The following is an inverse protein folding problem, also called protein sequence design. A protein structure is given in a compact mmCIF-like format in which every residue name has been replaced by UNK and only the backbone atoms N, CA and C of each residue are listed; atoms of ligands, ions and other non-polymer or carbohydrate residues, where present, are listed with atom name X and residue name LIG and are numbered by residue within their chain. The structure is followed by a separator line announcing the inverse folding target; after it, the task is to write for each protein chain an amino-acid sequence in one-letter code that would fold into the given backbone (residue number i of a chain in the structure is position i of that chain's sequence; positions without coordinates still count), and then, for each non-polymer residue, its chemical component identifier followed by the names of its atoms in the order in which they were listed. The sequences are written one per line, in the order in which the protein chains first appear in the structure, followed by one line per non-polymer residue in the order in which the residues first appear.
data_IF_850162888757
#
_entry.id   IF_850162888757
#
_cell.length_a   1.000
_cell.length_b   1.000
_cell.length_c   1.000
_cell.angle_alpha   90.00
_cell.angle_beta   90.00
_cell.angle_gamma   90.00
#
_symmetry.space_group_name_H-M   'P 1'
#
loop_
_entity.id
_entity.type
_entity.pdbx_description
1 polymer ?
#
# COMPACT_ATOMS: atom_id res chain seq x y z
N UNK A 1 -25.55 6.92 2.76
CA UNK A 1 -26.38 6.88 4.04
C UNK A 1 -27.68 6.69 3.36
N UNK A 2 -27.76 5.31 3.49
CA UNK A 2 -29.22 4.84 3.69
C UNK A 2 -29.50 4.07 4.47
N UNK A 3 -31.00 4.98 4.67
CA UNK A 3 -31.26 4.85 6.38
C UNK A 3 -32.12 3.37 6.46
N UNK A 4 -31.72 2.58 6.82
CA UNK A 4 -32.11 1.04 7.33
C UNK A 4 -33.50 1.34 8.47
N UNK A 5 -33.72 0.55 8.38
CA UNK A 5 -35.32 0.73 8.70
C UNK A 5 -35.12 0.91 10.18
N UNK A 6 -36.56 1.80 10.94
CA UNK A 6 -36.23 1.53 11.89
C UNK A 6 -37.03 0.48 12.63
N UNK A 7 -36.18 -0.50 13.90
CA UNK A 7 -36.76 -1.38 14.50
C UNK A 7 -35.51 -2.60 14.24
N UNK A 8 -34.44 -2.32 13.85
CA UNK A 8 -33.33 -2.91 14.10
C UNK A 8 -31.55 -2.86 14.95
N UNK A 9 -32.06 -2.32 16.04
CA UNK A 9 -31.25 -2.37 17.43
C UNK A 9 -31.01 -3.63 17.64
N UNK A 10 -30.29 -4.26 17.20
CA UNK A 10 -29.78 -5.47 17.60
C UNK A 10 -29.58 -5.48 19.12
N UNK A 11 -30.44 -5.83 20.12
CA UNK A 11 -30.09 -6.05 21.57
C UNK A 11 -28.94 -5.65 22.09
N UNK A 12 -28.23 -5.19 23.33
CA UNK A 12 -27.02 -5.13 23.44
C UNK A 12 -26.87 -6.33 24.35
N UNK A 13 -27.96 -6.88 24.40
CA UNK A 13 -27.48 -8.14 25.04
C UNK A 13 -26.97 -9.21 24.29
N UNK A 14 -27.84 -9.81 23.19
CA UNK A 14 -27.92 -10.43 21.49
C UNK A 14 -25.96 -9.80 21.20
N UNK A 15 -25.38 -8.74 21.29
CA UNK A 15 -24.14 -8.17 20.61
C UNK A 15 -23.49 -8.63 21.52
N UNK A 16 -23.65 -8.33 22.57
CA UNK A 16 -22.34 -9.45 23.71
C UNK A 16 -22.58 -11.10 23.99
N UNK A 17 -23.41 -11.41 23.47
CA UNK A 17 -23.94 -12.47 23.48
C UNK A 17 -23.18 -12.93 22.24
N UNK A 18 -23.20 -12.77 20.35
CA UNK A 18 -22.71 -12.82 19.37
C UNK A 18 -21.09 -12.56 19.64
N UNK A 19 -20.67 -11.66 19.96
CA UNK A 19 -19.40 -11.06 20.83
C UNK A 19 -18.69 -12.34 21.32
N UNK A 20 -18.94 -12.63 22.14
CA UNK A 20 -18.77 -13.87 23.00
C UNK A 20 -18.54 -15.07 22.32
N UNK A 21 -19.66 -15.51 21.25
CA UNK A 21 -19.85 -16.57 20.62
C UNK A 21 -18.62 -16.67 19.64
N UNK A 22 -18.08 -15.38 19.34
CA UNK A 22 -17.52 -15.29 18.01
C UNK A 22 -15.84 -15.85 18.54
N UNK A 23 -15.68 -14.89 19.76
CA UNK A 23 -14.53 -14.91 20.88
C UNK A 23 -14.21 -16.43 21.20
N UNK A 24 -15.47 -17.09 20.70
CA UNK A 24 -15.35 -18.65 21.24
C UNK A 24 -14.95 -19.03 19.72
N UNK A 25 -15.69 -18.87 18.83
CA UNK A 25 -15.31 -19.60 17.87
C UNK A 25 -14.05 -19.34 17.10
N UNK A 26 -13.34 -17.92 17.27
CA UNK A 26 -11.38 -18.01 17.08
C UNK A 26 -10.99 -18.52 18.36
N UNK A 27 -11.40 -18.45 19.10
CA UNK A 27 -10.33 -19.46 20.35
C UNK A 27 -10.27 -21.10 20.33
N UNK A 28 -11.78 -21.45 19.65
CA UNK A 28 -12.09 -22.77 18.85
C UNK A 28 -11.34 -23.42 17.67
N UNK A 29 -11.07 -22.11 16.30
CA UNK A 29 -10.37 -22.15 15.68
C UNK A 29 -8.90 -22.08 16.03
N UNK A 30 -8.76 -21.09 16.44
CA UNK A 30 -7.78 -21.33 17.28
C UNK A 30 -6.80 -22.69 17.67
N UNK A 31 -7.68 -23.14 19.00
CA UNK A 31 -7.50 -24.07 19.23
C UNK A 31 -7.35 -25.33 18.18
N UNK A 32 -7.84 -25.50 17.32
CA UNK A 32 -7.96 -26.41 16.26
C UNK A 32 -6.53 -26.32 15.18
N UNK A 33 -6.24 -25.25 15.09
CA UNK A 33 -5.37 -25.00 14.64
C UNK A 33 -4.58 -25.73 15.38
N UNK A 34 -4.21 -24.92 16.33
CA UNK A 34 -3.22 -25.64 17.69
C UNK A 34 -3.41 -27.22 17.97
N UNK A 35 -4.29 -27.99 17.65
CA UNK A 35 -4.78 -29.16 18.30
C UNK A 35 -3.93 -29.85 16.39
N UNK A 36 -3.73 -29.07 15.26
CA UNK A 36 -3.45 -29.39 13.98
C UNK A 36 -1.97 -29.12 13.86
N UNK A 37 -1.05 -28.33 14.77
CA UNK A 37 0.29 -28.06 15.03
C UNK A 37 0.94 -29.25 15.79
N UNK A 38 -0.37 -29.82 16.13
CA UNK A 38 -0.02 -31.15 17.27
C UNK A 38 0.17 -32.76 16.83
N UNK A 39 -0.85 -32.35 15.68
CA UNK A 39 -1.66 -33.73 15.11
C UNK A 39 -0.76 -33.53 13.61
N UNK A 40 -0.05 -32.85 13.05
CA UNK A 40 0.62 -32.84 11.54
C UNK A 40 -0.53 -33.17 10.85
N UNK A 41 0.10 -32.19 9.55
CA UNK A 41 -0.46 -32.59 8.02
C UNK A 41 0.31 -33.83 7.36
N UNK A 42 -0.13 -34.60 6.57
CA UNK A 42 0.17 -35.56 5.68
C UNK A 42 0.01 -34.71 4.34
N UNK A 43 1.10 -34.66 4.08
CA UNK A 43 1.49 -33.57 2.39
C UNK A 43 2.24 -35.01 1.72
N UNK A 44 0.89 -34.71 0.16
CA UNK A 44 2.14 -35.35 -0.67
C UNK A 44 0.98 -36.44 -0.93
N UNK A 45 1.31 -37.40 -2.63
CA UNK A 45 0.81 -38.38 -3.07
C UNK A 45 1.69 -39.32 -3.25
N UNK A 46 1.45 -40.55 -2.20
CA UNK A 46 2.48 -41.87 -3.12
C UNK A 46 3.76 -41.57 -1.51
N UNK A 47 5.04 -42.34 -1.79
CA UNK A 47 5.98 -42.79 -1.24
C UNK A 47 7.01 -41.36 -1.14
N UNK A 48 6.52 -40.07 -1.58
CA UNK A 48 6.70 -38.63 -0.85
C UNK A 48 5.78 -38.21 0.32
N UNK A 49 5.09 -38.85 0.53
CA UNK A 49 4.14 -38.21 1.27
C UNK A 49 5.03 -38.12 3.40
N UNK A 50 5.10 -36.47 3.48
CA UNK A 50 5.69 -36.74 4.89
C UNK A 50 4.53 -35.92 5.94
N UNK A 51 4.42 -36.12 7.07
CA UNK A 51 4.18 -35.50 7.73
C UNK A 51 4.40 -34.15 8.18
N UNK A 52 4.25 -33.00 8.02
CA UNK A 52 4.99 -32.44 8.71
C UNK A 52 4.12 -31.60 9.95
N UNK A 53 4.84 -30.88 10.55
CA UNK A 53 4.77 -30.48 12.16
C UNK A 53 5.11 -29.38 12.11
N UNK A 54 4.21 -28.31 12.11
CA UNK A 54 5.23 -27.15 12.71
C UNK A 54 4.47 -25.66 12.21
N UNK A 55 4.58 -24.64 12.58
CA UNK A 55 3.82 -23.13 12.16
C UNK A 55 4.76 -22.31 11.08
N UNK A 56 4.83 -22.40 10.00
CA UNK A 56 5.09 -20.97 9.01
C UNK A 56 6.49 -21.02 8.86
N UNK A 57 7.11 -20.10 8.17
CA UNK A 57 8.47 -20.00 7.60
C UNK A 57 9.24 -19.41 8.93
N UNK A 58 10.19 -19.79 9.20
CA UNK A 58 10.99 -19.25 10.14
C UNK A 58 12.53 -18.88 9.15
N UNK A 59 12.47 -17.24 9.87
CA UNK A 59 14.11 -16.89 9.19
C UNK A 59 15.28 -17.13 9.88
N UNK A 60 16.26 -18.22 9.59
CA UNK A 60 17.23 -18.06 9.49
C UNK A 60 18.13 -17.91 8.92
N UNK A 61 19.63 -17.66 9.73
CA UNK A 61 20.52 -16.59 9.42
C UNK A 61 21.86 -17.26 9.12
N UNK A 62 22.08 -17.91 7.79
CA UNK A 62 23.21 -18.95 6.75
C UNK A 62 24.41 -18.02 7.27
N UNK A 63 25.16 -18.72 8.25
CA UNK A 63 26.54 -17.50 8.02
C UNK A 63 27.11 -16.49 6.61
N UNK A 64 26.58 -15.80 6.47
CA UNK A 64 27.80 -15.14 5.42
C UNK A 64 26.75 -14.82 4.30
N UNK A 65 25.18 -15.02 4.00
CA UNK A 65 24.89 -14.68 2.66
C UNK A 65 23.57 -14.21 3.11
N UNK A 66 23.56 -13.56 4.37
CA UNK A 66 21.74 -13.14 4.52
C UNK A 66 21.32 -13.67 5.13
N UNK A 67 19.94 -13.48 4.93
CA UNK A 67 18.56 -14.25 5.75
C UNK A 67 17.68 -15.19 4.58
N UNK A 68 17.38 -16.38 5.15
CA UNK A 68 17.01 -16.96 4.24
C UNK A 68 15.13 -17.77 5.11
N UNK A 69 14.50 -17.28 4.04
CA UNK A 69 12.91 -17.86 5.22
C UNK A 69 13.23 -19.75 4.52
N UNK A 70 12.94 -20.29 5.77
CA UNK A 70 13.15 -21.78 5.98
C UNK A 70 11.79 -22.40 6.42
N UNK A 71 10.93 -23.16 5.80
CA UNK A 71 10.09 -23.69 6.56
C UNK A 71 10.43 -24.36 8.18
N UNK A 72 9.44 -23.90 9.23
CA UNK A 72 9.79 -24.34 10.35
C UNK A 72 10.08 -26.05 10.77
N UNK A 73 9.41 -26.86 9.94
CA UNK A 73 9.89 -27.83 10.37
C UNK A 73 11.57 -28.29 9.47
N UNK A 74 11.92 -28.32 8.66
CA UNK A 74 13.29 -27.62 8.08
C UNK A 74 14.08 -27.41 9.07
N UNK A 75 13.85 -26.04 9.57
CA UNK A 75 14.72 -25.59 10.68
C UNK A 75 14.61 -26.83 11.91
N UNK A 76 13.44 -27.52 12.60
CA UNK A 76 13.40 -28.49 13.67
C UNK A 76 13.86 -29.95 13.24
N UNK A 77 14.14 -29.85 12.12
CA UNK A 77 14.44 -31.29 11.63
C UNK A 77 15.80 -31.08 11.34
N UNK A 78 17.17 -30.18 11.17
CA UNK A 78 18.08 -29.30 11.23
C UNK A 78 18.59 -29.53 12.20
N UNK A 79 18.06 -28.41 13.69
CA UNK A 79 18.70 -28.62 14.64
C UNK A 79 18.57 -30.18 15.25
N UNK A 80 17.75 -30.61 15.07
CA UNK A 80 17.56 -32.37 15.56
C UNK A 80 18.65 -33.57 15.08
N UNK A 81 19.27 -32.88 13.93
CA UNK A 81 20.41 -34.13 13.13
C UNK A 81 21.67 -33.25 13.65
N UNK A 82 21.62 -32.04 14.33
CA UNK A 82 23.12 -31.42 14.65
C UNK A 82 22.77 -30.28 15.83
N UNK A 83 22.78 -30.48 17.02
CA UNK A 83 22.65 -29.68 17.95
C UNK A 83 22.98 -28.35 18.12
N UNK A 84 24.31 -28.30 17.11
CA UNK A 84 25.46 -27.60 17.34
C UNK A 84 25.57 -26.93 16.27
N UNK A 85 24.91 -26.33 15.38
CA UNK A 85 24.96 -25.90 13.92
C UNK A 85 25.02 -24.11 14.20
N UNK A 86 25.61 -23.48 14.46
CA UNK A 86 26.61 -21.92 14.81
C UNK A 86 26.31 -21.65 13.62
N UNK A 87 25.82 -21.81 12.54
CA UNK A 87 25.20 -21.55 11.02
C UNK A 87 23.44 -21.27 10.93
N UNK A 88 22.57 -21.31 11.86
CA UNK A 88 21.34 -21.39 11.30
C UNK A 88 20.81 -20.98 12.52
N UNK A 89 21.01 -19.56 12.66
CA UNK A 89 20.27 -19.24 14.00
C UNK A 89 18.93 -18.21 14.13
N UNK A 90 17.81 -18.83 14.41
CA UNK A 90 16.44 -18.14 14.52
C UNK A 90 16.37 -16.82 15.15
N UNK A 91 16.27 -16.18 13.93
CA UNK A 91 15.84 -14.32 13.89
C UNK A 91 14.65 -14.24 14.96
N UNK A 92 14.45 -14.36 16.29
CA UNK A 92 13.77 -13.71 16.76
C UNK A 92 12.75 -12.78 16.40
N UNK A 93 13.40 -11.51 16.18
CA UNK A 93 12.61 -10.60 15.56
C UNK A 93 11.23 -10.34 14.32
N UNK A 94 12.38 -11.08 13.30
CA UNK A 94 11.81 -11.47 12.13
C UNK A 94 10.62 -12.59 12.05
N UNK A 95 10.92 -13.70 12.96
CA UNK A 95 9.28 -14.19 12.92
C UNK A 95 8.12 -13.82 14.21
N UNK A 96 9.05 -13.08 14.97
CA UNK A 96 7.80 -12.09 15.64
C UNK A 96 6.82 -11.34 14.88
N UNK A 97 7.77 -10.52 13.84
CA UNK A 97 7.27 -9.58 12.87
C UNK A 97 6.04 -10.21 12.18
N UNK A 98 6.43 -11.58 11.81
CA UNK A 98 5.43 -12.44 10.66
C UNK A 98 4.24 -13.01 11.78
N UNK A 99 4.16 -13.21 13.01
CA UNK A 99 3.06 -13.30 13.88
C UNK A 99 2.36 -12.19 13.68
N UNK A 100 2.85 -10.78 14.21
CA UNK A 100 1.97 -10.25 14.93
C UNK A 100 1.45 -9.55 13.56
N UNK A 101 2.38 -9.42 12.24
CA UNK A 101 1.62 -9.36 10.82
C UNK A 101 0.34 -9.94 10.72
N UNK A 102 0.36 -11.34 11.06
CA UNK A 102 -0.58 -12.21 10.91
C UNK A 102 -2.02 -11.79 11.79
N UNK A 103 -1.63 -11.76 13.03
CA UNK A 103 -2.69 -11.13 13.92
C UNK A 103 -3.30 -9.83 13.86
N UNK A 104 -2.66 -8.46 13.25
CA UNK A 104 -2.92 -7.24 12.74
C UNK A 104 -3.99 -7.73 11.24
N UNK A 105 -3.33 -8.84 10.52
CA UNK A 105 -3.91 -9.28 9.31
C UNK A 105 -5.64 -9.87 9.55
N UNK A 106 -5.52 -10.29 10.47
CA UNK A 106 -6.72 -11.38 11.09
C UNK A 106 -7.69 -9.93 11.76
N UNK A 107 -7.02 -9.10 12.97
CA UNK A 107 -7.46 -8.03 13.19
C UNK A 107 -8.24 -7.45 12.01
N UNK A 108 -7.73 -6.77 10.99
CA UNK A 108 -8.60 -6.04 9.97
C UNK A 108 -9.50 -6.95 9.40
N UNK A 109 -9.34 -8.35 8.83
CA UNK A 109 -10.28 -8.95 8.63
C UNK A 109 -11.46 -9.05 9.22
N UNK A 110 -11.11 -8.92 10.64
CA UNK A 110 -12.41 -9.22 11.25
C UNK A 110 -13.81 -8.20 10.85
N UNK A 111 -13.52 -6.98 10.57
CA UNK A 111 -14.72 -6.54 10.09
C UNK A 111 -15.71 -6.72 9.42
N UNK A 112 -14.77 -7.83 8.37
CA UNK A 112 -16.21 -8.41 7.63
C UNK A 112 -17.39 -8.90 7.97
N UNK A 113 -17.14 -9.21 9.41
CA UNK A 113 -18.10 -9.84 9.94
C UNK A 113 -19.28 -8.90 11.54
N UNK A 114 -18.48 -7.59 11.43
CA UNK A 114 -19.24 -6.81 12.51
C UNK A 114 -17.79 -5.97 13.25
N UNK A 115 -18.48 -5.11 13.35
CA UNK A 115 -17.72 -3.64 13.91
C UNK A 115 -16.91 -4.39 15.52
N UNK A 116 -15.79 -4.65 15.21
CA UNK A 116 -14.96 -5.45 16.55
C UNK A 116 -14.08 -4.94 17.10
N UNK A 117 -13.56 -4.38 18.61
CA UNK A 117 -12.72 -4.06 19.01
C UNK A 117 -10.82 -4.53 18.50
N UNK A 118 -10.68 -5.62 17.85
CA UNK A 118 -9.98 -5.50 17.41
C UNK A 118 -9.43 -4.78 16.03
N UNK A 119 -10.41 -4.87 15.09
CA UNK A 119 -10.71 -3.85 13.68
C UNK A 119 -10.09 -2.52 14.42
N UNK A 120 -10.75 -1.78 15.50
CA UNK A 120 -10.53 -0.29 15.99
C UNK A 120 -9.29 -0.46 16.40
N UNK A 121 -8.51 -1.33 17.17
CA UNK A 121 -7.13 -1.26 17.65
C UNK A 121 -6.07 -1.41 16.10
N UNK A 122 -6.55 -1.91 15.60
CA UNK A 122 -5.46 -2.61 14.53
C UNK A 122 -5.71 -1.20 13.43
N UNK A 123 -6.72 -0.06 13.17
CA UNK A 123 -6.78 1.07 12.84
C UNK A 123 -6.21 2.22 13.24
N UNK A 124 -6.38 2.65 14.88
CA UNK A 124 -5.78 3.21 15.96
C UNK A 124 -3.88 3.03 15.20
N UNK A 125 -3.90 1.73 15.49
CA UNK A 125 -2.24 1.15 15.17
C UNK A 125 -1.80 2.25 13.86
N UNK A 126 -2.47 1.62 12.77
CA UNK A 126 -2.21 1.71 11.15
C UNK A 126 -2.04 3.31 11.36
N UNK A 127 -2.99 4.41 11.76
CA UNK A 127 -3.06 5.37 11.71
C UNK A 127 -2.24 6.50 12.54
N UNK A 128 -1.71 5.67 13.72
CA UNK A 128 -0.91 6.51 14.74
C UNK A 128 0.38 6.13 14.18
N UNK A 129 1.22 5.32 13.64
CA UNK A 129 2.26 4.70 12.66
C UNK A 129 2.29 5.46 11.65
N UNK A 130 1.40 5.65 10.96
CA UNK A 130 1.52 6.33 9.56
C UNK A 130 2.02 7.66 9.99
N UNK A 131 1.42 8.57 10.79
CA UNK A 131 1.16 9.54 11.57
C UNK A 131 2.84 9.64 12.16
N UNK A 132 2.58 8.91 12.44
CA UNK A 132 4.52 9.12 13.40
C UNK A 132 5.67 8.58 12.34
N UNK A 133 5.67 7.89 11.23
CA UNK A 133 6.37 7.59 10.37
C UNK A 133 6.51 9.00 9.71
N UNK A 134 5.07 9.70 9.09
CA UNK A 134 5.56 10.76 8.10
C UNK A 134 5.70 11.66 9.25
N UNK A 135 6.03 12.10 10.42
CA UNK A 135 6.35 13.04 11.26
C UNK A 135 8.10 13.01 11.15
N UNK A 136 8.26 11.71 11.56
CA UNK A 136 9.94 11.70 11.68
C UNK A 136 10.61 11.63 10.78
N UNK A 137 10.55 11.14 9.28
CA UNK A 137 10.41 11.43 7.88
C UNK A 137 10.72 13.12 8.02
N UNK A 138 9.60 14.09 8.04
CA UNK A 138 9.39 15.34 8.30
C UNK A 138 10.63 16.05 9.10
N UNK A 139 10.88 15.50 10.12
CA UNK A 139 12.02 16.14 11.55
C UNK A 139 12.92 15.80 10.41
N UNK A 140 13.61 14.90 10.09
CA UNK A 140 15.28 14.23 9.80
C UNK A 140 15.31 14.55 7.86
N UNK A 141 14.14 14.43 7.19
CA UNK A 141 14.45 15.01 5.64
C UNK A 141 13.84 16.55 5.50
N UNK A 142 12.93 17.36 6.56
CA UNK A 142 13.12 18.51 6.05
C UNK A 142 13.51 19.58 6.90
N UNK A 143 13.28 19.42 8.44
CA UNK A 143 13.15 20.16 9.41
C UNK A 143 14.46 20.43 9.80
N UNK A 144 15.44 19.45 9.76
CA UNK A 144 16.45 19.08 10.43
C UNK A 144 17.83 19.73 9.41
N UNK A 145 17.71 19.59 8.18
CA UNK A 145 18.78 20.25 6.99
C UNK A 145 18.35 21.40 6.79
N UNK A 146 16.97 21.46 5.94
CA UNK A 146 16.27 23.05 5.57
C UNK A 146 16.08 23.84 6.47
N UNK A 147 15.86 23.78 7.74
CA UNK A 147 15.45 24.73 8.60
C UNK A 147 17.12 25.25 9.90
N UNK A 148 17.56 23.61 10.65
CA UNK A 148 17.78 23.92 11.68
C UNK A 148 19.72 24.10 11.25
N UNK A 149 19.78 23.25 10.18
CA UNK A 149 20.67 23.22 9.68
C UNK A 149 21.20 24.26 8.32
N UNK A 150 19.91 25.37 8.22
CA UNK A 150 20.36 26.27 7.33
C UNK A 150 21.20 27.49 8.08
N UNK A 151 19.84 27.81 9.44
CA UNK A 151 20.41 27.92 10.50
C UNK A 151 21.76 28.34 11.18
N UNK A 152 22.06 26.79 11.30
CA UNK A 152 23.30 26.71 12.37
C UNK A 152 23.62 25.40 11.86
N UNK A 153 23.99 25.70 10.91
CA UNK A 153 25.52 24.37 10.07
C UNK A 153 26.36 23.67 11.07
N UNK A 154 27.26 24.63 11.85
CA UNK A 154 27.62 24.19 12.67
C UNK A 154 27.44 23.09 13.31
N UNK A 155 26.34 23.59 14.37
CA UNK A 155 25.63 22.69 15.43
C UNK A 155 25.16 21.55 14.62
N UNK A 156 24.34 21.60 13.88
CA UNK A 156 23.60 20.28 12.89
C UNK A 156 25.30 19.68 12.14
N UNK A 157 26.24 20.23 11.66
CA UNK A 157 26.84 19.15 11.24
C UNK A 157 27.77 18.15 12.44
N UNK A 158 27.87 19.12 13.56
CA UNK A 158 28.43 18.06 14.80
C UNK A 158 27.28 17.54 15.65
N UNK A 159 25.98 17.27 15.64
CA UNK A 159 25.29 16.63 16.55
C UNK A 159 24.23 15.99 15.53
N UNK A 160 23.64 16.31 14.32
CA UNK A 160 22.77 15.50 13.61
C UNK A 160 22.89 15.30 12.83
N UNK A 161 23.60 15.55 12.07
CA UNK A 161 24.00 15.02 10.32
C UNK A 161 25.24 15.22 9.66
N UNK A 162 26.06 14.42 9.70
CA UNK A 162 27.64 14.99 9.35
C UNK A 162 27.87 14.90 7.99
N UNK A 163 26.86 14.59 7.42
CA UNK A 163 26.62 14.93 5.62
C UNK A 163 26.25 16.07 5.56
N UNK A 164 25.59 17.22 6.00
CA UNK A 164 25.38 18.31 5.61
C UNK A 164 26.56 19.12 4.66
N UNK A 165 26.17 19.46 3.64
CA UNK A 165 26.96 20.05 2.40
C UNK A 165 27.15 22.01 2.65
N UNK A 166 26.01 21.99 3.76
CA UNK A 166 25.81 23.90 3.89
C UNK A 166 26.92 24.27 4.68
N UNK A 167 27.67 25.06 4.01
CA UNK A 167 28.66 25.70 4.55
C UNK A 167 28.87 27.21 5.23
N UNK A 168 27.52 27.79 4.93
CA UNK A 168 27.37 28.78 5.41
C UNK A 168 25.93 29.48 5.87
N UNK A 169 25.69 29.57 6.91
CA UNK A 169 24.41 30.23 7.71
C UNK A 169 23.25 30.69 6.24
N UNK A 170 22.12 30.04 6.53
CA UNK A 170 21.12 31.01 5.55
C UNK A 170 20.00 31.85 6.20
N UNK A 171 20.10 32.91 6.21
CA UNK A 171 19.30 34.01 7.05
C UNK A 171 17.78 33.40 6.56
N UNK A 172 17.66 33.79 5.59
CA UNK A 172 16.36 33.33 4.84
C UNK A 172 15.39 31.88 5.29
N UNK A 173 16.22 31.17 6.46
CA UNK A 173 15.54 30.39 6.91
C UNK A 173 14.83 30.78 8.00
N UNK A 174 14.75 32.16 8.47
CA UNK A 174 14.06 32.92 9.43
C UNK A 174 12.66 32.96 9.24
N UNK A 175 12.32 32.84 7.87
CA UNK A 175 10.58 33.47 7.07
C UNK A 175 9.89 31.96 7.59
N UNK A 176 10.72 30.81 7.20
CA UNK A 176 9.87 29.53 7.58
C UNK A 176 9.77 29.29 9.12
N UNK A 177 10.75 29.19 9.36
CA UNK A 177 10.92 29.65 10.82
C UNK A 177 9.69 30.30 11.84
N UNK A 178 9.53 31.81 11.21
CA UNK A 178 8.83 32.86 11.61
C UNK A 178 7.23 31.90 11.63
N UNK A 179 6.84 31.86 10.31
CA UNK A 179 6.27 30.95 9.46
C UNK A 179 5.33 29.78 10.39
N UNK A 180 6.27 28.87 10.44
CA UNK A 180 6.27 27.37 11.87
C UNK A 180 5.93 27.82 13.23
N UNK A 181 6.20 29.13 13.67
CA UNK A 181 5.92 29.60 15.15
C UNK A 181 4.07 29.58 15.13
N UNK A 182 4.10 30.76 13.91
CA UNK A 182 3.06 31.31 13.61
C UNK A 182 2.10 30.40 13.55
N UNK A 183 2.06 28.88 12.95
CA UNK A 183 1.12 27.80 12.57
C UNK A 183 1.13 27.15 14.54
N UNK A 184 2.54 27.12 15.50
CA UNK A 184 1.59 27.05 16.68
C UNK A 184 1.18 27.88 17.46
N UNK A 185 0.43 28.98 17.21
CA UNK A 185 -0.33 30.08 17.32
C UNK A 185 -2.09 29.25 17.54
N UNK A 186 -1.85 28.75 16.42
CA UNK A 186 -3.46 27.87 16.07
C UNK A 186 -4.03 27.00 17.16
N UNK A 187 -3.12 26.60 17.87
CA UNK A 187 -2.72 25.97 19.47
C UNK A 187 -3.88 26.90 20.13
N UNK A 188 -3.40 27.76 20.70
CA UNK A 188 -4.51 28.49 21.38
C UNK A 188 -5.57 29.57 20.23
N UNK A 189 -6.63 29.42 21.24
CA UNK A 189 -8.52 29.67 20.67
C UNK A 189 -7.80 31.28 20.38
N UNK A 190 -7.54 32.15 21.22
CA UNK A 190 -7.60 33.16 20.97
C UNK A 190 -6.35 33.93 20.62
N UNK A 191 -5.35 33.27 19.44
CA UNK A 191 -4.39 33.34 18.54
C UNK A 191 -4.41 32.32 17.44
N UNK A 192 -5.35 32.16 17.14
CA UNK A 192 -5.72 30.93 15.98
C UNK A 192 -5.73 31.42 14.47
N UNK A 193 -6.13 32.88 14.46
CA UNK A 193 -6.51 33.69 13.45
C UNK A 193 -4.92 34.04 12.73
N UNK A 194 -3.65 34.20 13.30
CA UNK A 194 -2.67 34.28 13.22
C UNK A 194 -2.05 32.92 11.95
N UNK A 195 -2.76 32.05 12.71
CA UNK A 195 -2.07 30.24 11.89
C UNK A 195 -2.75 30.69 10.70
N UNK A 196 -3.53 31.48 9.91
CA UNK A 196 -4.12 31.39 8.84
C UNK A 196 -3.09 31.61 7.73
N UNK A 197 -2.33 32.76 7.93
CA UNK A 197 -1.62 32.87 7.01
C UNK A 197 -0.31 31.74 6.54
N UNK A 198 0.34 31.61 7.72
CA UNK A 198 0.63 30.00 7.12
C UNK A 198 0.28 29.02 6.26
N UNK A 199 -1.70 28.64 6.74
CA UNK A 199 -2.04 27.97 5.85
C UNK A 199 -2.51 28.41 4.82
N UNK A 200 -2.89 29.58 4.82
CA UNK A 200 -2.72 29.92 3.01
C UNK A 200 -1.65 30.10 1.89
N UNK A 201 -0.22 30.47 2.76
CA UNK A 201 0.58 30.13 1.88
C UNK A 201 1.29 28.52 1.57
N UNK A 202 0.88 27.78 2.48
CA UNK A 202 1.05 26.44 2.23
C UNK A 202 -0.31 25.95 1.27
N UNK A 203 -1.53 26.29 1.31
CA UNK A 203 -2.35 25.75 0.34
C UNK A 203 -1.82 26.48 -1.01
N UNK A 204 -2.08 27.81 -1.16
CA UNK A 204 -0.76 28.87 -2.30
C UNK A 204 -0.27 27.85 -2.94
N UNK A 205 0.95 27.26 -1.95
CA UNK A 205 2.26 26.09 -2.69
C UNK A 205 1.83 25.27 -3.49
N UNK A 206 1.25 24.62 -2.17
CA UNK A 206 0.65 23.16 -2.96
C UNK A 206 -0.01 23.48 -3.84
N UNK A 207 -1.19 24.02 -4.26
CA UNK A 207 -2.02 24.20 -5.62
C UNK A 207 -1.09 24.90 -6.49
N UNK A 208 -0.38 25.58 -5.81
CA UNK A 208 0.31 26.63 -7.80
C UNK A 208 1.41 25.13 -7.98
N UNK A 209 1.68 24.46 -7.59
CA UNK A 209 3.21 23.16 -7.18
C UNK A 209 2.24 22.20 -8.11
N UNK A 210 0.97 21.73 -7.80
CA UNK A 210 0.14 20.68 -8.26
C UNK A 210 -0.36 21.20 -9.71
N UNK A 211 -0.69 22.36 -9.84
CA UNK A 211 -1.21 22.83 -11.42
C UNK A 211 -0.16 23.08 -12.10
N UNK A 212 0.54 23.21 -12.17
CA UNK A 212 2.12 23.20 -12.81
C UNK A 212 2.51 21.71 -13.40
N UNK A 213 1.77 20.59 -12.41
CA UNK A 213 2.51 19.65 -12.35
C UNK A 213 1.47 18.70 -13.28
N UNK A 214 0.30 18.92 -12.87
CA UNK A 214 -0.87 18.62 -13.99
C UNK A 214 -0.66 18.94 -15.32
N UNK A 215 -0.62 20.31 -15.64
CA UNK A 215 -0.11 21.38 -16.92
C UNK A 215 0.62 20.33 -17.62
N UNK A 216 2.17 19.81 -17.20
CA UNK A 216 3.09 19.87 -17.83
C UNK A 216 2.99 18.58 -17.76
N UNK A 217 2.76 17.25 -16.87
CA UNK A 217 3.20 15.71 -16.70
C UNK A 217 1.64 15.16 -17.40
N UNK A 218 0.33 15.78 -17.12
CA UNK A 218 -0.23 14.88 -17.76
C UNK A 218 -0.91 15.47 -18.93
N UNK A 219 -1.21 16.94 -19.05
CA UNK A 219 -1.87 17.21 -20.01
C UNK A 219 -0.93 17.64 -21.27
N UNK A 220 0.39 18.06 -21.35
CA UNK A 220 1.55 17.92 -22.26
C UNK A 220 2.17 17.01 -22.83
N UNK A 221 2.46 15.84 -21.41
CA UNK A 221 2.78 14.63 -21.99
C UNK A 221 1.42 13.79 -22.50
N UNK A 222 0.22 13.79 -22.37
CA UNK A 222 -0.63 13.44 -22.62
C UNK A 222 -0.86 14.03 -24.73
N UNK A 223 -0.70 15.21 -24.55
CA UNK A 223 -0.69 16.16 -25.70
C UNK A 223 0.72 15.13 -27.00
N UNK A 224 2.38 15.27 -25.93
CA UNK A 224 3.42 15.32 -26.98
C UNK A 224 2.90 13.47 -27.49
N UNK A 225 2.54 12.48 -26.36
CA UNK A 225 2.22 11.17 -26.99
C UNK A 225 0.91 10.96 -28.10
N UNK A 226 0.46 12.31 -28.51
CA UNK A 226 -0.67 12.15 -29.83
C UNK A 226 0.60 12.61 -30.97
N UNK A 227 1.83 13.02 -31.05
CA UNK A 227 2.82 13.71 -31.90
C UNK A 227 3.28 11.98 -32.69
N UNK A 228 3.70 10.91 -31.28
CA UNK A 228 4.37 9.66 -31.82
C UNK A 228 4.24 9.04 -33.19
N UNK A 229 5.86 8.55 -33.80
CA UNK A 229 4.98 8.03 -34.89
C UNK A 229 4.05 6.70 -35.06
N UNK A 230 3.37 6.81 -35.37
CA UNK A 230 2.35 5.25 -35.94
C UNK A 230 3.18 4.10 -36.28
N UNK A 231 4.03 4.17 -36.82
CA UNK A 231 4.85 3.17 -36.94
C UNK A 231 5.94 2.69 -35.52
N UNK A 232 5.35 1.66 -34.85
CA UNK A 232 6.50 1.25 -33.38
C UNK A 232 7.25 -0.21 -33.97
N UNK A 233 8.66 0.27 -34.07
CA UNK A 233 9.82 -0.43 -34.48
C UNK A 233 9.95 -1.44 -32.98
N UNK A 234 9.55 -3.12 -33.32
CA UNK A 234 9.58 -3.96 -32.03
C UNK A 234 10.94 -4.74 -32.42
N UNK A 235 11.54 -5.77 -31.31
CA UNK A 235 12.20 -6.66 -31.29
C UNK A 235 11.97 -7.83 -32.26
N UNK A 236 10.95 -7.75 -32.24
CA UNK A 236 9.83 -9.05 -33.43
C UNK A 236 8.53 -8.40 -34.41
N UNK A 237 8.70 -8.81 -35.37
CA UNK A 237 7.76 -8.46 -36.26
C UNK A 237 5.96 -8.51 -35.62
N UNK A 238 5.51 -9.58 -34.95
CA UNK A 238 4.70 -9.11 -34.45
C UNK A 238 4.25 -8.22 -33.17
N UNK A 239 5.57 -7.22 -32.25
CA UNK A 239 5.86 -6.62 -31.32
C UNK A 239 5.89 -5.31 -32.10
N UNK A 240 6.20 -5.91 -33.91
CA UNK A 240 6.31 -3.95 -34.18
C UNK A 240 4.66 -3.81 -34.98
N UNK A 241 4.17 -4.75 -35.43
CA UNK A 241 2.40 -4.87 -35.11
C UNK A 241 1.78 -4.60 -34.45
N UNK A 242 1.71 -5.02 -33.04
CA UNK A 242 1.11 -4.94 -31.89
C UNK A 242 0.79 -3.50 -31.53
N UNK A 243 2.75 -3.07 -31.65
CA UNK A 243 2.67 -1.39 -31.06
C UNK A 243 1.77 -0.54 -31.93
N UNK A 244 2.67 -0.97 -33.66
CA UNK A 244 2.02 0.22 -34.35
C UNK A 244 0.10 0.04 -34.48
N UNK A 245 -0.71 -0.94 -34.22
CA UNK A 245 -1.92 -1.12 -34.01
C UNK A 245 -2.38 -0.30 -32.87
N UNK A 246 -1.51 -0.81 -31.46
CA UNK A 246 -1.99 0.14 -30.22
C UNK A 246 -1.86 1.88 -30.25
N UNK A 247 -1.16 1.99 -31.28
CA UNK A 247 -0.85 3.57 -31.57
C UNK A 247 -1.88 4.27 -32.53
N UNK A 248 -2.24 3.30 -33.77
CA UNK A 248 -3.70 3.51 -34.61
C UNK A 248 -5.00 3.41 -33.72
N UNK A 249 -5.17 2.69 -32.69
CA UNK A 249 -6.39 2.74 -31.91
C UNK A 249 -6.69 3.75 -30.76
N UNK A 250 -5.27 4.22 -30.43
CA UNK A 250 -5.17 5.42 -29.64
C UNK A 250 -5.31 6.25 -30.28
N UNK A 251 -5.09 6.75 -31.44
CA UNK A 251 -5.42 8.19 -32.60
C UNK A 251 -6.49 8.06 -32.62
N UNK A 252 -7.17 6.99 -33.23
CA UNK A 252 -8.62 6.40 -33.75
C UNK A 252 -9.53 7.01 -32.32
N UNK A 253 -9.02 6.41 -31.00
CA UNK A 253 -10.23 6.64 -30.19
C UNK A 253 -10.31 8.19 -29.58
N UNK A 254 -8.78 8.68 -29.52
CA UNK A 254 -8.98 10.02 -29.28
C UNK A 254 -9.76 11.07 -30.58
N UNK A 255 -9.85 11.14 -31.54
CA UNK A 255 -10.69 11.43 -32.65
C UNK A 255 -11.96 11.33 -32.44
N UNK A 256 -12.13 10.06 -31.99
CA UNK A 256 -13.60 9.85 -31.95
C UNK A 256 -14.20 10.24 -30.50
N UNK A 257 -13.36 10.19 -29.45
CA UNK A 257 -14.12 10.84 -28.47
C UNK A 257 -14.56 12.48 -28.43
N UNK A 258 -13.52 12.73 -29.44
CA UNK A 258 -13.10 14.51 -29.27
C UNK A 258 -14.26 15.05 -30.18
N UNK A 259 -14.73 14.07 -31.74
CA UNK A 259 -15.93 13.69 -32.09
C UNK A 259 -16.94 13.94 -31.30
N UNK A 260 -17.40 13.30 -30.55
CA UNK A 260 -18.39 13.21 -29.35
C UNK A 260 -18.43 14.35 -28.55
N UNK A 261 -17.53 14.80 -28.39
CA UNK A 261 -17.43 15.78 -27.34
C UNK A 261 -17.71 17.33 -27.97
N UNK A 262 -16.98 17.37 -28.99
CA UNK A 262 -17.54 18.56 -30.00
C UNK A 262 -18.92 18.80 -30.09
N UNK A 263 -19.39 19.88 -28.90
CA UNK A 263 -20.65 19.78 -29.28
C UNK A 263 -20.83 20.95 -30.13
N UNK A 264 -20.25 21.57 -30.86
CA UNK A 264 -20.53 22.82 -31.90
C UNK A 264 -20.64 22.16 -33.50
N UNK A 265 -20.67 21.07 -33.53
CA UNK A 265 -21.58 20.62 -35.04
C UNK A 265 -22.50 19.63 -34.64
N UNK A 266 -23.46 19.61 -35.69
CA UNK A 266 -25.32 18.85 -35.22
C UNK A 266 -24.56 17.32 -35.80
N UNK A 267 -24.69 16.50 -34.81
CA UNK A 267 -24.37 15.06 -34.97
C UNK A 267 -24.97 14.06 -36.44
N UNK A 268 -25.27 15.03 -37.29
CA UNK A 268 -25.88 13.92 -38.47
C UNK A 268 -24.88 14.35 -39.33
N UNK A 269 -25.14 12.29 -40.00
CA UNK A 269 -24.13 11.87 -41.40
C UNK A 269 -22.96 10.88 -40.56
N UNK A 270 -21.72 11.27 -40.94
CA UNK A 270 -20.49 10.22 -41.18
C UNK A 270 -20.17 10.87 -39.57
N UNK A 271 -20.35 12.26 -39.03
CA UNK A 271 -19.65 12.42 -38.32
C UNK A 271 -20.45 12.14 -36.55
N UNK A 272 -21.57 11.62 -37.18
CA UNK A 272 -22.55 10.87 -36.05
C UNK A 272 -22.42 9.36 -35.67
N UNK A 273 -21.70 8.83 -36.81
CA UNK A 273 -21.20 7.77 -36.76
C UNK A 273 -19.74 7.72 -35.73
N UNK A 274 -18.68 8.59 -36.52
CA UNK A 274 -17.55 8.69 -35.67
C UNK A 274 -18.22 8.91 -34.25
N UNK A 275 -18.99 9.82 -33.62
CA UNK A 275 -19.55 10.02 -32.22
C UNK A 275 -19.52 8.50 -31.80
N UNK A 276 -20.52 8.01 -32.08
CA UNK A 276 -21.13 6.73 -31.25
C UNK A 276 -19.87 5.91 -31.44
N UNK A 277 -18.87 5.88 -32.23
CA UNK A 277 -17.47 4.93 -31.90
C UNK A 277 -16.81 5.82 -30.67
N UNK A 278 -17.03 6.78 -30.71
CA UNK A 278 -16.22 7.72 -29.54
C UNK A 278 -17.42 7.00 -28.14
N UNK A 279 -18.60 6.93 -28.38
CA UNK A 279 -19.08 6.60 -26.79
C UNK A 279 -18.13 5.18 -26.70
N UNK A 280 -18.73 4.19 -27.38
CA UNK A 280 -17.98 2.75 -27.00
C UNK A 280 -16.32 3.05 -26.55
N UNK A 281 -15.82 4.11 -27.31
CA UNK A 281 -14.48 3.77 -26.57
C UNK A 281 -14.81 4.81 -25.05
N UNK A 282 -15.11 5.95 -24.77
CA UNK A 282 -15.65 5.86 -23.13
C UNK A 282 -16.30 4.81 -22.78
N UNK A 283 -16.90 4.18 -23.05
CA UNK A 283 -17.53 2.93 -21.92
C UNK A 283 -16.79 1.82 -22.08
N UNK A 284 -15.64 1.91 -22.63
CA UNK A 284 -14.92 0.90 -22.54
C UNK A 284 -13.80 1.14 -21.59
N UNK A 285 -13.41 2.66 -22.09
CA UNK A 285 -12.28 2.72 -21.15
C UNK A 285 -12.35 3.71 -19.62
N UNK A 286 -13.79 3.81 -19.62
CA UNK A 286 -14.38 3.86 -17.72
C UNK A 286 -14.66 2.74 -17.41
N UNK A 287 -14.85 1.33 -18.02
CA UNK A 287 -15.41 0.06 -17.83
C UNK A 287 -14.17 -0.44 -17.01
N UNK A 288 -12.77 -0.05 -18.36
CA UNK A 288 -11.45 -0.87 -17.67
C UNK A 288 -11.21 -0.02 -16.70
N UNK A 289 -11.17 1.11 -16.38
CA UNK A 289 -10.78 1.96 -15.27
C UNK A 289 -11.58 1.48 -13.53
N UNK A 290 -13.06 1.59 -14.02
CA UNK A 290 -13.46 0.78 -13.05
C UNK A 290 -13.32 -0.86 -12.65
N UNK A 291 -13.02 -1.59 -13.63
CA UNK A 291 -12.29 -3.05 -13.30
C UNK A 291 -11.13 -2.77 -12.98
N UNK A 292 -9.92 -2.28 -12.83
CA UNK A 292 -8.67 -1.93 -12.33
C UNK A 292 -8.62 -1.60 -10.77
N UNK A 293 -9.82 -0.59 -10.88
CA UNK A 293 -10.20 -0.47 -9.06
C UNK A 293 -10.42 -1.56 -8.61
N UNK A 294 -10.80 -2.73 -8.94
CA UNK A 294 -11.78 -3.78 -8.60
C UNK A 294 -10.53 -4.83 -8.07
N UNK A 295 -10.03 -4.94 -9.09
CA UNK A 295 -8.56 -5.84 -9.38
C UNK A 295 -7.79 -5.73 -8.76
N UNK A 296 -7.50 -4.33 -8.24
CA UNK A 296 -6.31 -3.81 -7.35
C UNK A 296 -6.47 -4.34 -5.63
N UNK A 297 -8.37 -4.00 -5.79
CA UNK A 297 -8.77 -4.32 -4.40
C UNK A 297 -9.12 -6.02 -3.65
N UNK A 298 -9.00 -7.07 -4.99
CA UNK A 298 -9.01 -8.53 -4.83
C UNK A 298 -7.65 -8.39 -5.28
N UNK A 299 -6.66 -8.14 -5.24
CA UNK A 299 -5.55 -8.28 -5.82
C UNK A 299 -4.65 -7.91 -4.22
N UNK A 300 -4.94 -6.97 -3.52
CA UNK A 300 -4.57 -6.53 -2.19
C UNK A 300 -5.32 -7.76 -1.37
N UNK A 301 -6.47 -8.26 -1.05
CA UNK A 301 -7.00 -9.40 -0.32
C UNK A 301 -5.92 -10.77 -0.58
N UNK A 302 -6.14 -10.61 -1.85
CA UNK A 302 -5.17 -12.06 -2.39
C UNK A 302 -3.97 -12.04 -1.87
N UNK A 303 -3.51 -11.37 -1.55
CA UNK A 303 -1.63 -11.29 -1.14
C UNK A 303 -2.15 -11.11 0.05
N UNK A 304 -2.77 -10.55 0.91
CA UNK A 304 -3.35 -11.08 2.14
C UNK A 304 -3.69 -12.69 2.52
N UNK A 305 -4.28 -13.14 1.93
CA UNK A 305 -4.77 -14.32 1.93
C UNK A 305 -3.65 -15.54 1.85
N UNK A 306 -3.03 -15.27 0.31
CA UNK A 306 -1.54 -15.82 0.46
C UNK A 306 -0.42 -15.84 1.49
N UNK A 307 -0.46 -14.36 1.85
CA UNK A 307 0.67 -14.33 3.11
C UNK A 307 0.04 -15.16 4.25
N UNK A 308 -1.11 -15.16 4.91
CA UNK A 308 -1.81 -15.75 5.59
C UNK A 308 -1.54 -17.41 5.71
N UNK A 309 -1.82 -17.65 4.23
CA UNK A 309 -1.69 -19.42 4.17
C UNK A 309 -0.51 -19.63 3.76
N UNK A 310 0.22 -19.20 2.81
CA UNK A 310 1.85 -19.86 2.85
C UNK A 310 2.50 -19.38 3.82
N UNK A 311 2.97 -17.64 4.03
CA UNK A 311 3.99 -17.66 5.02
C UNK A 311 3.64 -18.29 6.30
N UNK A 312 2.12 -17.95 7.02
CA UNK A 312 2.20 -17.65 8.15
C UNK A 312 1.47 -19.09 8.37
N UNK A 313 0.67 -19.74 7.58
CA UNK A 313 0.16 -20.81 8.38
C UNK A 313 0.86 -22.39 7.47
N UNK A 314 1.41 -22.01 6.24
CA UNK A 314 2.19 -23.04 5.47
C UNK A 314 1.09 -24.30 4.50
N UNK A 315 -0.29 -23.85 3.97
CA UNK A 315 -1.20 -24.82 3.98
C UNK A 315 -1.17 -24.62 2.57
N UNK A 316 -0.75 -23.78 1.72
CA UNK A 316 -1.30 -23.59 -0.34
C UNK A 316 0.39 -24.42 -0.75
N UNK A 317 1.49 -24.23 -0.12
CA UNK A 317 2.89 -24.98 -1.00
C UNK A 317 3.75 -25.52 0.07
N UNK A 318 3.67 -26.93 0.50
CA UNK A 318 4.64 -27.16 1.01
C UNK A 318 5.69 -27.78 0.53
N UNK A 319 6.17 -27.16 -0.67
CA UNK A 319 7.43 -28.21 -1.77
C UNK A 319 8.10 -27.04 -2.28
N UNK A 320 8.02 -25.70 -2.01
CA UNK A 320 9.31 -24.61 -2.32
C UNK A 320 9.74 -24.69 -3.74
N UNK A 321 8.74 -24.64 -4.79
CA UNK A 321 8.54 -24.79 -5.91
C UNK A 321 8.13 -23.30 -6.41
N UNK A 322 9.59 -22.15 -6.05
CA UNK A 322 9.86 -21.38 -6.82
C UNK A 322 10.48 -21.37 -8.43
#
# INVERSE_FOLDING_TARGET
MSALPPGTELDPAVARRAMRLWLLVLAIFGGLLVLRSVTGTEVGTGDAARTVHGYGLVFVEPAGQGFAEVPATAWADAEAKDPGQQRITLSVPRTAGVWVAAILTLAVLSFLWRDNPAYKLAESIVVGVSAGYVMSVAVWDTLVPKLVGALAPGVTKAHLMPALDVSAPDWWALVPLALGFLLLCRLAERTSWLGTFPLAFVVGTFSGWKFVQYVESDLLAQVATMFDPLWVPGPTAAATVGGTLCAVLVLVGVLAVLAYFFFSLEHRGPLGGAARVGIWYLMITFGASFGFTVMGRIALLAARCEFLFDRWLWLIDPAGNH
#
